data_IF_385443398036
#
_entry.id   IF_385443398036
#
_cell.length_a   1.000
_cell.length_b   1.000
_cell.length_c   1.000
_cell.angle_alpha   90.00
_cell.angle_beta   90.00
_cell.angle_gamma   90.00
#
_symmetry.space_group_name_H-M   'P 1'
#
loop_
_entity.id
_entity.type
_entity.pdbx_description
1 polymer ?
#
# COMPACT_ATOMS: atom_id res chain seq x y z
N UNK A 1 8.33 20.29 -23.29
CA UNK A 1 9.72 20.25 -22.56
C UNK A 1 9.57 20.96 -21.45
N UNK A 2 9.35 20.48 -20.34
CA UNK A 2 9.46 21.07 -18.83
C UNK A 2 10.46 22.08 -18.75
N UNK A 3 9.97 23.28 -18.47
CA UNK A 3 10.95 24.56 -17.77
C UNK A 3 12.56 23.86 -17.07
N UNK A 4 13.42 24.63 -17.28
CA UNK A 4 14.90 23.86 -16.38
C UNK A 4 14.64 24.14 -14.85
N UNK A 5 13.69 24.72 -14.33
CA UNK A 5 13.84 24.95 -13.13
C UNK A 5 12.23 23.87 -12.03
N UNK A 6 12.01 23.31 -13.37
CA UNK A 6 10.79 21.89 -12.81
C UNK A 6 11.10 21.09 -12.93
N UNK A 7 11.04 19.95 -11.75
CA UNK A 7 11.05 18.70 -11.52
C UNK A 7 10.11 17.55 -11.88
N UNK A 8 10.21 16.80 -13.00
CA UNK A 8 9.15 15.62 -13.13
C UNK A 8 9.09 14.73 -12.26
N UNK A 9 7.85 15.05 -11.56
CA UNK A 9 7.96 13.51 -10.34
C UNK A 9 6.81 12.62 -10.93
N UNK A 10 6.50 10.92 -10.79
CA UNK A 10 5.80 9.98 -11.13
C UNK A 10 5.13 9.38 -10.04
N UNK A 11 4.05 8.88 -10.53
CA UNK A 11 3.26 7.78 -9.28
C UNK A 11 3.14 6.40 -10.17
N UNK A 12 2.01 6.09 -9.70
CA UNK A 12 1.51 4.54 -9.93
C UNK A 12 1.33 3.75 -8.63
N UNK A 13 -0.07 3.30 -8.81
CA UNK A 13 -1.15 2.63 -8.11
C UNK A 13 -1.19 1.09 -7.89
N UNK A 14 -1.67 0.47 -7.21
CA UNK A 14 -1.69 -0.73 -6.80
C UNK A 14 -3.27 -1.09 -7.80
N UNK A 15 -4.03 -0.16 -7.82
CA UNK A 15 -5.76 0.01 -8.16
C UNK A 15 -5.88 1.16 -8.91
N UNK A 16 -6.71 1.33 -9.44
CA UNK A 16 -7.79 2.95 -10.11
C UNK A 16 -9.15 2.96 -9.64
N UNK A 17 -9.36 4.05 -8.76
CA UNK A 17 -10.57 3.96 -8.09
C UNK A 17 -11.28 4.73 -9.20
N UNK A 18 -10.77 5.46 -10.26
CA UNK A 18 -11.32 6.40 -10.93
C UNK A 18 -11.82 5.29 -12.32
N UNK A 19 -11.89 4.24 -12.56
CA UNK A 19 -11.96 3.22 -13.29
C UNK A 19 -13.69 3.20 -13.41
N UNK A 20 -14.39 3.75 -14.96
CA UNK A 20 -16.02 3.44 -14.56
C UNK A 20 -16.33 2.66 -14.28
N UNK A 21 -15.56 1.16 -14.08
CA UNK A 21 -16.22 -0.11 -13.85
C UNK A 21 -16.64 -1.03 -12.65
N UNK A 22 -16.79 -1.95 -12.90
CA UNK A 22 -16.92 -2.90 -11.85
C UNK A 22 -16.20 -4.23 -11.42
N UNK A 23 -15.55 -4.37 -12.46
CA UNK A 23 -14.55 -5.69 -13.24
C UNK A 23 -13.32 -5.45 -12.09
N UNK A 24 -12.81 -6.54 -11.97
CA UNK A 24 -11.33 -6.49 -11.70
C UNK A 24 -10.65 -6.05 -12.70
N UNK A 25 -9.07 -5.11 -12.45
CA UNK A 25 -8.24 -5.23 -13.06
C UNK A 25 -7.42 -5.78 -13.97
N UNK A 26 -6.62 -5.87 -14.80
CA UNK A 26 -5.96 -7.05 -15.48
C UNK A 26 -4.60 -6.17 -14.82
N UNK A 27 -3.31 -7.31 -15.13
CA UNK A 27 -2.03 -6.63 -14.93
C UNK A 27 -1.14 -5.70 -15.02
N UNK A 28 -0.80 -4.95 -13.68
CA UNK A 28 -0.62 -3.77 -13.52
C UNK A 28 1.11 -3.50 -13.72
N UNK A 29 1.56 -2.82 -14.23
CA UNK A 29 2.42 -2.41 -15.16
C UNK A 29 3.67 -1.88 -13.79
N UNK A 30 3.03 -0.91 -12.78
CA UNK A 30 3.93 -0.88 -11.66
C UNK A 30 4.44 -1.93 -11.08
N UNK A 31 4.01 -3.35 -11.13
CA UNK A 31 5.10 -4.48 -10.65
C UNK A 31 5.97 -5.11 -11.29
N UNK A 32 6.55 -4.43 -12.47
CA UNK A 32 7.63 -4.64 -13.30
C UNK A 32 8.58 -4.02 -13.39
N UNK A 33 9.94 -4.15 -13.14
CA UNK A 33 10.89 -3.66 -13.69
C UNK A 33 11.34 -2.88 -14.94
N UNK A 34 11.29 -1.56 -15.29
CA UNK A 34 11.36 -1.19 -16.31
C UNK A 34 11.85 0.27 -16.42
N UNK A 35 12.65 0.45 -17.63
CA UNK A 35 13.08 1.86 -18.27
C UNK A 35 12.28 2.88 -18.26
N UNK A 36 10.35 2.48 -18.36
CA UNK A 36 9.74 3.89 -18.50
C UNK A 36 9.38 4.09 -16.50
N UNK A 37 9.59 5.44 -17.10
CA UNK A 37 9.39 6.13 -15.18
C UNK A 37 7.74 6.44 -15.07
N UNK A 38 6.77 6.63 -16.69
CA UNK A 38 5.41 6.90 -16.57
C UNK A 38 4.35 6.32 -16.29
N UNK A 39 3.51 6.06 -15.54
CA UNK A 39 2.40 5.56 -15.74
C UNK A 39 1.65 6.08 -16.45
N UNK A 40 1.04 5.17 -17.87
CA UNK A 40 -0.02 5.94 -18.74
C UNK A 40 -1.54 5.83 -17.88
N UNK A 41 -1.87 5.54 -16.97
CA UNK A 41 -3.41 5.01 -16.26
C UNK A 41 -3.63 6.56 -15.63
N UNK A 42 -2.93 7.17 -14.92
CA UNK A 42 -3.01 7.75 -13.79
C UNK A 42 -4.02 9.01 -14.62
N UNK A 43 -5.02 9.72 -13.86
CA UNK A 43 -5.65 10.57 -14.49
C UNK A 43 -6.14 10.57 -16.14
N UNK A 44 -6.52 8.90 -16.73
CA UNK A 44 -7.19 9.08 -17.38
C UNK A 44 -8.48 9.83 -17.69
N UNK A 45 -9.01 9.19 -16.75
CA UNK A 45 -10.68 10.14 -16.62
C UNK A 45 -10.29 11.58 -16.65
N UNK A 46 -9.65 12.71 -16.38
CA UNK A 46 -9.32 13.62 -16.56
C UNK A 46 -8.54 14.56 -18.08
N UNK A 47 -7.64 13.29 -18.22
CA UNK A 47 -6.73 13.68 -19.29
C UNK A 47 -7.23 12.86 -20.73
N UNK A 48 -7.79 11.88 -20.95
CA UNK A 48 -8.45 11.05 -21.81
C UNK A 48 -7.26 9.96 -22.11
N UNK A 49 -7.64 8.96 -22.83
CA UNK A 49 -7.03 7.51 -23.10
C UNK A 49 -5.58 7.81 -23.40
N UNK A 50 -4.21 7.40 -22.96
CA UNK A 50 -2.79 7.49 -23.41
C UNK A 50 -2.49 6.70 -24.98
N UNK A 51 -2.15 7.50 -25.98
CA UNK A 51 -2.46 6.97 -27.33
C UNK A 51 -1.28 5.53 -26.52
N UNK A 52 -1.62 4.40 -27.32
CA UNK A 52 -0.54 3.17 -26.93
C UNK A 52 0.72 3.46 -27.82
N UNK A 53 1.23 4.74 -28.14
CA UNK A 53 2.95 4.72 -28.89
C UNK A 53 3.58 4.59 -27.25
N UNK A 54 4.68 3.72 -27.45
CA UNK A 54 5.80 3.43 -26.50
C UNK A 54 6.21 4.85 -26.13
N UNK A 55 6.29 5.42 -24.38
CA UNK A 55 6.41 6.54 -23.47
C UNK A 55 7.58 6.62 -23.99
N UNK A 56 7.86 7.26 -25.00
CA UNK A 56 9.25 8.01 -25.09
C UNK A 56 9.39 8.34 -23.65
N UNK A 57 10.60 8.37 -22.37
CA UNK A 57 10.88 9.36 -21.24
C UNK A 57 11.65 10.48 -21.72
N UNK A 58 10.94 11.51 -22.43
CA UNK A 58 11.85 12.44 -22.77
C UNK A 58 13.09 12.94 -20.96
N UNK A 59 12.56 12.53 -20.30
CA UNK A 59 13.41 13.52 -19.40
C UNK A 59 14.67 12.31 -18.41
N UNK A 60 14.55 10.85 -19.24
CA UNK A 60 15.74 9.99 -18.50
C UNK A 60 16.87 11.06 -19.29
N UNK A 61 18.11 10.71 -18.02
CA UNK A 61 19.24 11.19 -18.26
C UNK A 61 19.42 12.67 -17.96
N UNK A 62 18.34 13.61 -18.08
CA UNK A 62 18.42 14.55 -17.58
C UNK A 62 17.99 14.81 -15.67
N UNK A 63 17.27 14.14 -15.63
CA UNK A 63 16.25 14.63 -14.19
C UNK A 63 16.70 13.53 -12.95
N UNK A 64 16.52 13.43 -12.22
CA UNK A 64 16.69 11.81 -10.82
C UNK A 64 15.40 11.33 -11.35
N UNK A 65 15.07 10.47 -11.27
CA UNK A 65 13.81 9.60 -11.18
C UNK A 65 13.23 9.87 -9.99
N UNK A 66 12.08 10.94 -9.67
CA UNK A 66 11.52 10.65 -8.07
C UNK A 66 9.92 10.25 -8.49
N UNK A 67 9.74 9.96 -7.75
CA UNK A 67 8.07 9.73 -7.39
C UNK A 67 7.32 10.73 -6.01
N UNK A 68 5.82 10.81 -6.86
CA UNK A 68 4.93 11.73 -5.90
C UNK A 68 4.14 11.11 -5.15
N UNK A 69 3.72 10.32 -6.03
CA UNK A 69 2.04 9.69 -6.25
C UNK A 69 2.07 8.43 -6.44
N UNK A 70 3.11 7.29 -5.10
CA UNK A 70 3.31 5.78 -5.44
C UNK A 70 1.67 5.56 -4.31
N UNK A 71 0.53 4.86 -4.91
CA UNK A 71 -0.34 4.08 -4.12
C UNK A 71 0.18 3.56 -2.94
N UNK A 72 -0.02 4.28 -1.60
CA UNK A 72 0.12 4.04 -0.14
C UNK A 72 -1.25 3.20 -0.63
N UNK A 73 -1.85 2.91 -0.87
CA UNK A 73 -3.64 2.25 -0.76
C UNK A 73 -4.32 3.54 -1.93
N UNK A 74 -5.45 2.58 -1.72
CA UNK A 74 -6.64 3.45 -3.04
C UNK A 74 -7.57 3.87 -2.18
N UNK A 75 -7.79 5.47 -2.33
CA UNK A 75 -9.36 5.40 -2.00
C UNK A 75 -10.52 4.46 -2.26
N UNK A 76 -11.12 4.23 -1.49
CA UNK A 76 -12.72 3.15 -1.75
C UNK A 76 -13.53 4.15 -2.29
N UNK A 77 -14.14 3.43 -3.45
CA UNK A 77 -15.40 4.90 -4.05
C UNK A 77 -16.50 3.83 -3.58
N UNK A 78 -17.63 4.11 -4.38
CA UNK A 78 -18.86 3.58 -3.82
C UNK A 78 -18.98 2.46 -4.69
N UNK A 79 -18.35 2.48 -6.09
CA UNK A 79 -18.26 1.17 -6.88
C UNK A 79 -16.90 -0.06 -6.88
N UNK A 80 -16.68 0.60 -6.40
CA UNK A 80 -14.71 0.23 -5.83
C UNK A 80 -14.48 0.23 -5.10
N UNK A 81 -14.14 -0.89 -4.66
CA UNK A 81 -14.14 -1.28 -3.03
C UNK A 81 -12.51 -2.64 -3.38
N UNK A 82 -11.49 -2.20 -3.39
CA UNK A 82 -10.23 -3.08 -3.60
C UNK A 82 -9.95 -3.35 -1.80
N UNK A 83 -9.01 -4.35 -1.82
CA UNK A 83 -8.36 -4.43 -0.76
C UNK A 83 -7.16 -4.99 -0.78
N UNK A 84 -6.06 -4.14 0.09
CA UNK A 84 -4.62 -4.47 0.00
C UNK A 84 -3.44 -5.46 0.97
N UNK A 85 -2.83 -6.09 0.71
CA UNK A 85 -1.87 -6.36 1.34
C UNK A 85 -0.35 -5.33 1.59
N UNK A 86 0.29 -5.80 2.58
CA UNK A 86 1.52 -5.02 2.09
C UNK A 86 2.75 -4.89 1.49
N UNK A 87 2.70 -6.95 0.63
CA UNK A 87 3.43 -6.43 -1.08
C UNK A 87 2.44 -5.71 -1.83
N UNK A 88 1.41 -5.50 -1.46
CA UNK A 88 0.70 -4.80 -2.85
C UNK A 88 1.22 -3.38 -3.31
N UNK A 89 1.78 -3.18 -1.75
CA UNK A 89 2.53 -1.29 -2.19
C UNK A 89 4.24 -1.74 -1.86
N UNK A 90 4.83 -2.56 -1.35
CA UNK A 90 6.10 -2.73 -1.09
C UNK A 90 6.51 -3.46 -2.51
N UNK A 91 6.38 -4.09 -3.01
CA UNK A 91 6.36 -4.59 -4.83
C UNK A 91 6.38 -3.64 -5.57
N UNK A 92 5.68 -2.61 -5.75
CA UNK A 92 5.89 -0.88 -6.15
C UNK A 92 7.15 -0.17 -6.01
N UNK A 93 7.33 -0.04 -4.40
CA UNK A 93 8.27 0.75 -4.05
C UNK A 93 9.45 0.60 -4.51
N UNK A 94 9.64 -1.23 -4.37
CA UNK A 94 11.14 -1.59 -4.60
C UNK A 94 10.89 -1.74 -6.59
N UNK A 95 9.72 -2.20 -7.59
CA UNK A 95 10.05 -2.33 -8.83
C UNK A 95 10.51 -0.63 -9.27
N UNK A 96 10.48 0.38 -8.49
CA UNK A 96 10.36 1.40 -8.69
C UNK A 96 11.83 1.96 -8.62
N UNK A 97 12.52 1.56 -7.00
CA UNK A 97 13.69 2.16 -6.91
C UNK A 97 14.83 1.36 -7.47
N UNK A 98 14.83 -0.11 -7.91
CA UNK A 98 15.45 -1.26 -8.96
C UNK A 98 15.38 -0.98 -10.68
N UNK A 99 13.92 0.20 -10.68
CA UNK A 99 14.28 0.70 -12.17
C UNK A 99 15.29 2.28 -12.22
N UNK A 100 15.62 2.51 -11.10
CA UNK A 100 16.75 3.74 -10.84
C UNK A 100 16.03 4.83 -10.03
N UNK A 101 14.62 4.53 -9.51
CA UNK A 101 14.27 6.07 -8.47
C UNK A 101 15.28 6.62 -7.50
N UNK A 102 15.52 7.39 -7.40
CA UNK A 102 16.31 8.12 -6.13
C UNK A 102 15.38 8.81 -5.49
N UNK A 103 13.84 8.91 -5.17
CA UNK A 103 13.10 9.09 -4.29
C UNK A 103 11.98 8.71 -4.31
N UNK A 104 11.35 8.32 -3.63
CA UNK A 104 10.00 7.61 -3.53
C UNK A 104 9.25 8.57 -2.73
N UNK A 105 8.26 9.27 -3.30
CA UNK A 105 7.14 10.02 -2.66
C UNK A 105 6.05 8.85 -2.50
N UNK A 106 4.67 8.87 -1.77
CA UNK A 106 3.58 8.00 -2.17
C UNK A 106 2.47 9.21 -1.91
N UNK A 107 1.47 8.47 -2.51
CA UNK A 107 0.04 9.58 -2.44
C UNK A 107 -1.03 8.21 -1.96
N UNK A 108 -1.88 8.12 -0.88
CA UNK A 108 -1.25 8.58 0.55
C UNK A 108 -0.84 7.56 1.40
N UNK A 109 0.46 8.89 2.29
CA UNK A 109 0.91 7.79 3.07
C UNK A 109 0.11 8.00 4.37
N UNK A 110 -0.60 8.67 4.90
CA UNK A 110 -1.59 9.07 6.07
C UNK A 110 -2.62 9.62 5.42
N UNK A 111 -3.73 8.35 5.82
CA UNK A 111 -5.00 9.23 5.24
C UNK A 111 -5.64 10.50 6.27
N UNK A 112 -7.07 10.66 6.25
CA UNK A 112 -7.29 11.32 6.81
C UNK A 112 -9.03 11.12 7.42
N UNK A 113 -9.31 12.39 7.74
CA UNK A 113 -11.05 12.91 7.15
C UNK A 113 -11.18 14.02 6.49
N UNK A 114 -11.92 14.32 5.91
CA UNK A 114 -13.01 15.18 4.77
C UNK A 114 -13.48 16.35 6.17
N UNK A 115 -13.18 17.60 6.06
CA UNK A 115 -14.26 18.39 7.35
C UNK A 115 -15.48 18.03 6.64
N UNK A 116 -16.48 18.64 7.71
CA UNK A 116 -17.87 18.12 7.71
C UNK A 116 -18.35 20.06 8.45
N UNK A 117 -19.29 20.09 7.68
CA UNK A 117 -19.55 21.88 8.50
C UNK A 117 -21.67 21.72 8.52
N UNK A 118 -22.08 22.22 9.17
CA UNK A 118 -23.66 22.31 9.47
C UNK A 118 -24.46 23.86 8.99
N UNK A 119 -25.06 23.89 7.61
CA UNK A 119 -25.61 25.41 7.49
C UNK A 119 -26.42 25.69 8.52
N UNK A 120 -26.91 26.94 8.03
CA UNK A 120 -28.27 27.51 9.29
C UNK A 120 -29.17 27.18 9.27
N UNK A 121 -29.68 25.98 8.26
CA UNK A 121 -30.86 25.32 8.26
C UNK A 121 -30.46 23.61 9.49
N UNK A 122 -29.53 23.30 9.55
CA UNK A 122 -28.80 22.11 10.46
C UNK A 122 -28.66 21.13 8.99
N UNK A 123 -28.48 21.86 7.64
CA UNK A 123 -28.04 20.36 6.46
C UNK A 123 -26.81 20.28 6.36
N UNK A 124 -25.99 18.62 6.46
CA UNK A 124 -25.04 18.61 6.49
C UNK A 124 -24.19 19.69 5.10
N UNK A 125 -22.80 19.70 5.27
CA UNK A 125 -22.20 20.64 4.15
C UNK A 125 -21.10 19.57 3.79
N UNK A 126 -20.88 18.78 3.01
CA UNK A 126 -19.70 17.73 2.57
C UNK A 126 -18.71 18.41 2.14
N UNK A 127 -17.38 18.19 1.72
CA UNK A 127 -16.28 18.27 0.53
C UNK A 127 -15.33 17.32 0.02
N UNK A 128 -15.97 16.14 0.30
CA UNK A 128 -15.47 15.20 -0.42
C UNK A 128 -15.54 15.03 -1.97
N UNK A 129 -14.78 14.08 -2.40
CA UNK A 129 -14.89 13.67 -3.91
C UNK A 129 -16.39 13.21 -4.31
N UNK A 130 -17.25 13.68 -5.24
CA UNK A 130 -18.46 13.34 -5.35
C UNK A 130 -18.67 13.49 -7.16
N UNK A 131 -19.82 12.47 -7.68
CA UNK A 131 -20.59 13.18 -9.06
C UNK A 131 -21.12 14.36 -8.84
N UNK A 132 -21.30 14.94 -7.81
CA UNK A 132 -22.05 16.14 -7.64
C UNK A 132 -21.04 16.84 -7.85
N UNK A 133 -19.60 17.29 -7.02
CA UNK A 133 -18.91 18.06 -7.64
C UNK A 133 -17.79 18.50 -8.67
N UNK A 134 -18.65 17.41 -9.58
CA UNK A 134 -18.05 16.93 -11.28
C UNK A 134 -16.65 15.99 -11.46
N UNK A 135 -16.92 14.71 -10.59
CA UNK A 135 -15.46 14.09 -10.66
C UNK A 135 -16.24 12.97 -11.08
N UNK A 136 -15.19 11.52 -11.36
CA UNK A 136 -16.00 10.60 -11.69
C UNK A 136 -16.63 9.98 -10.84
N UNK A 137 -16.03 9.70 -9.43
CA UNK A 137 -16.11 9.18 -8.06
C UNK A 137 -17.31 9.81 -7.11
N UNK A 138 -17.87 9.05 -6.77
CA UNK A 138 -18.43 9.13 -5.21
C UNK A 138 -17.62 8.56 -4.24
N UNK A 139 -16.84 9.51 -3.37
CA UNK A 139 -15.93 8.77 -2.26
C UNK A 139 -17.13 8.64 -0.93
N UNK A 140 -16.48 8.46 0.09
CA UNK A 140 -17.25 8.90 1.77
C UNK A 140 -16.58 10.22 2.43
N UNK A 141 -18.24 10.96 2.62
CA UNK A 141 -18.55 12.24 3.24
C UNK A 141 -17.27 12.29 4.37
N UNK A 142 -16.79 11.63 5.25
CA UNK A 142 -15.81 11.96 6.48
C UNK A 142 -14.35 11.10 6.08
N UNK A 143 -14.96 9.92 6.05
CA UNK A 143 -13.24 9.00 5.59
C UNK A 143 -12.95 9.53 4.26
N UNK A 144 -11.61 9.56 4.55
CA UNK A 144 -10.20 9.75 3.49
C UNK A 144 -8.97 8.53 3.59
N UNK A 145 -9.47 7.44 4.34
CA UNK A 145 -8.61 6.67 5.20
C UNK A 145 -7.53 6.09 3.79
N UNK A 146 -8.17 6.29 2.77
CA UNK A 146 -6.88 5.36 1.69
C UNK A 146 -6.67 3.88 1.84
N UNK A 147 -7.13 3.45 2.73
CA UNK A 147 -6.10 2.12 3.06
C UNK A 147 -4.78 2.32 3.65
N UNK A 148 -4.56 3.74 3.45
CA UNK A 148 -3.23 4.18 4.08
C UNK A 148 -1.87 3.17 4.91
N UNK A 149 -0.98 3.05 4.87
CA UNK A 149 0.17 2.63 5.67
C UNK A 149 -0.42 3.18 7.25
N UNK A 150 -0.35 4.57 7.17
CA UNK A 150 -1.28 5.02 8.56
C UNK A 150 -2.31 5.18 7.78
N UNK A 151 -3.80 4.76 8.42
CA UNK A 151 -5.28 5.11 8.41
C UNK A 151 -5.76 6.77 8.94
N UNK A 152 -7.15 7.00 8.55
CA UNK A 152 -7.94 7.87 9.12
C UNK A 152 -7.43 8.34 10.49
N UNK A 153 -7.81 8.05 11.32
CA UNK A 153 -7.31 7.61 12.72
C UNK A 153 -5.91 7.82 13.19
N UNK A 154 -5.00 7.58 12.21
CA UNK A 154 -3.51 7.34 12.58
C UNK A 154 -3.60 5.92 13.39
N UNK A 155 -3.94 5.31 12.92
CA UNK A 155 -3.74 3.50 13.10
C UNK A 155 -2.57 3.09 12.22
N UNK A 156 -1.91 2.16 12.40
CA UNK A 156 -0.71 1.79 11.65
C UNK A 156 -0.95 0.57 11.06
N UNK A 157 -0.85 0.28 9.92
CA UNK A 157 -1.29 -1.22 9.24
C UNK A 157 0.43 -1.85 8.95
N UNK A 158 -0.10 -3.55 8.48
CA UNK A 158 1.00 -4.02 8.00
C UNK A 158 2.58 -3.32 6.83
N UNK A 159 1.46 -2.47 6.03
CA UNK A 159 2.61 -1.97 5.18
C UNK A 159 2.81 -0.44 5.47
N UNK A 160 2.83 0.09 6.87
CA UNK A 160 3.44 1.11 7.45
C UNK A 160 4.61 0.26 7.52
N UNK A 161 4.49 -0.84 8.67
CA UNK A 161 6.06 -1.75 8.98
C UNK A 161 6.79 -2.29 7.72
N UNK A 162 6.61 -2.48 6.85
CA UNK A 162 6.84 -2.88 5.68
C UNK A 162 7.31 -2.29 5.18
N UNK A 163 6.56 -0.58 4.69
CA UNK A 163 7.75 0.30 3.80
C UNK A 163 8.69 0.77 4.46
N UNK A 164 8.52 1.17 6.13
CA UNK A 164 9.87 1.49 7.26
C UNK A 164 10.78 0.14 7.00
N UNK A 165 10.87 -0.88 6.96
CA UNK A 165 11.68 -1.64 6.66
C UNK A 165 12.81 -1.10 5.21
N UNK A 166 11.89 -1.02 4.15
CA UNK A 166 12.56 -0.35 3.05
C UNK A 166 12.84 1.13 3.38
N UNK A 167 12.80 1.72 3.78
CA UNK A 167 12.91 2.89 3.82
C UNK A 167 14.41 2.93 4.95
N UNK A 168 14.31 1.90 5.89
CA UNK A 168 15.78 1.91 6.49
C UNK A 168 17.01 1.50 5.53
N UNK A 169 16.31 1.12 4.82
CA UNK A 169 17.27 -0.04 3.66
C UNK A 169 17.82 1.25 2.69
N UNK A 170 16.68 2.18 2.31
CA UNK A 170 17.02 3.68 2.00
C UNK A 170 17.90 4.62 2.37
N UNK A 171 17.66 4.70 3.82
CA UNK A 171 18.15 5.06 4.54
C UNK A 171 20.05 5.27 5.06
N UNK A 172 20.13 3.40 4.94
CA UNK A 172 21.38 3.20 4.82
C UNK A 172 22.47 2.89 3.94
N UNK A 173 21.63 2.71 2.38
CA UNK A 173 22.20 2.57 1.19
C UNK A 173 21.57 3.43 0.39
N UNK A 174 21.20 4.53 0.46
CA UNK A 174 20.74 5.53 -0.64
C UNK A 174 21.75 6.48 -1.08
N UNK A 175 22.71 7.15 -0.50
CA UNK A 175 23.83 7.26 -1.02
C UNK A 175 24.55 6.68 -2.52
N UNK A 176 24.77 6.03 -1.54
CA UNK A 176 25.34 4.84 -2.81
C UNK A 176 24.57 4.22 -3.68
N UNK A 177 23.34 4.03 -3.35
CA UNK A 177 22.05 3.55 -4.47
C UNK A 177 22.23 4.87 -5.58
N UNK A 178 21.96 5.80 -5.20
CA UNK A 178 21.33 7.12 -5.67
C UNK A 178 22.77 7.40 -7.09
N UNK A 179 23.43 6.78 -7.42
CA UNK A 179 24.54 7.27 -8.70
C UNK A 179 25.01 5.87 -9.11
N UNK A 180 24.04 4.57 -8.93
CA UNK A 180 24.51 3.36 -9.65
C UNK A 180 23.23 3.62 -10.07
N UNK A 181 23.54 3.03 -11.67
CA UNK A 181 23.10 2.93 -12.64
C UNK A 181 21.87 1.30 -12.49
N UNK A 182 20.61 1.20 -13.09
CA UNK A 182 19.74 0.23 -13.30
C UNK A 182 20.19 -0.69 -14.65
N UNK A 183 20.15 -1.70 -14.47
CA UNK A 183 20.75 -2.83 -15.35
C UNK A 183 19.14 -3.78 -15.18
N UNK A 184 19.23 -4.20 -16.50
CA UNK A 184 17.70 -5.46 -16.62
C UNK A 184 18.61 -6.81 -17.17
N UNK A 185 18.10 -7.95 -16.79
CA UNK A 185 18.37 -9.10 -17.57
C UNK A 185 18.26 -9.55 -18.90
N UNK A 186 19.08 -9.97 -19.82
CA UNK A 186 18.80 -10.42 -21.02
C UNK A 186 17.64 -10.94 -21.43
N UNK A 187 16.93 -11.55 -21.11
CA UNK A 187 15.79 -12.31 -20.61
C UNK A 187 14.28 -10.94 -19.86
N UNK A 188 13.68 -10.84 -20.82
CA UNK A 188 12.30 -10.05 -19.80
C UNK A 188 10.90 -10.35 -20.61
N UNK A 189 9.87 -10.11 -19.55
CA UNK A 189 8.73 -10.21 -19.44
C UNK A 189 8.08 -10.22 -20.87
N UNK A 190 7.28 -11.14 -21.09
CA UNK A 190 6.87 -10.69 -23.01
C UNK A 190 5.99 -9.78 -23.08
N UNK A 191 5.39 -9.86 -21.93
CA UNK A 191 4.17 -8.86 -21.56
C UNK A 191 3.63 -8.50 -19.72
N UNK A 192 2.51 -8.15 -20.03
CA UNK A 192 2.28 -8.34 -18.94
C UNK A 192 1.61 -9.56 -17.75
N UNK A 193 0.84 -10.36 -19.12
CA UNK A 193 0.52 -11.11 -18.60
C UNK A 193 1.59 -12.37 -18.01
N UNK A 194 2.77 -12.30 -18.28
CA UNK A 194 4.01 -12.97 -18.30
C UNK A 194 4.12 -13.05 -17.12
N UNK A 195 3.75 -14.61 -16.49
CA UNK A 195 3.70 -15.51 -15.06
C UNK A 195 4.92 -15.91 -14.99
N UNK A 196 5.80 -16.19 -16.02
CA UNK A 196 6.82 -17.43 -15.87
C UNK A 196 8.18 -16.76 -15.93
N UNK A 197 8.24 -15.85 -16.62
CA UNK A 197 9.85 -15.34 -16.42
C UNK A 197 10.30 -14.18 -15.01
N UNK A 198 11.55 -14.61 -15.10
CA UNK A 198 11.76 -14.22 -13.71
C UNK A 198 12.06 -12.54 -13.52
N UNK A 199 11.37 -11.62 -12.92
CA UNK A 199 11.53 -10.20 -12.59
C UNK A 199 12.93 -9.43 -11.60
N UNK A 200 13.80 -9.69 -12.20
CA UNK A 200 14.26 -9.15 -11.55
C UNK A 200 15.63 -7.80 -12.36
N UNK A 201 16.08 -7.01 -11.41
CA UNK A 201 16.62 -5.64 -11.43
C UNK A 201 18.32 -5.72 -10.64
N UNK A 202 19.09 -4.66 -11.34
CA UNK A 202 20.31 -4.81 -10.75
C UNK A 202 20.88 -3.26 -10.74
N UNK A 203 21.08 -2.44 -9.73
CA UNK A 203 21.26 -1.67 -9.55
C UNK A 203 22.97 -1.67 -9.07
N UNK A 204 23.69 -0.89 -10.13
CA UNK A 204 25.38 -1.06 -10.06
C UNK A 204 26.44 -0.05 -10.12
N UNK A 205 27.36 0.30 -9.31
CA UNK A 205 28.83 1.77 -10.44
C UNK A 205 29.29 0.62 -11.29
N UNK A 206 28.72 -0.66 -11.31
CA UNK A 206 29.98 -1.50 -12.58
C UNK A 206 30.97 -2.43 -11.29
N UNK A 207 31.19 -2.37 -10.09
CA UNK A 207 31.63 -3.11 -9.07
C UNK A 207 31.21 -3.49 -8.11
N UNK A 208 30.24 -3.17 -7.28
CA UNK A 208 29.26 -3.40 -5.90
C UNK A 208 27.88 -2.83 -6.62
N UNK A 209 26.58 -3.39 -6.32
CA UNK A 209 25.36 -2.92 -6.23
C UNK A 209 24.37 -3.81 -4.90
N UNK A 210 23.17 -3.62 -5.60
CA UNK A 210 22.04 -4.54 -4.94
C UNK A 210 21.34 -4.94 -6.00
N UNK A 211 21.13 -6.42 -6.02
CA UNK A 211 20.17 -6.71 -6.69
C UNK A 211 19.14 -6.55 -6.05
N UNK A 212 17.43 -6.29 -7.20
CA UNK A 212 16.06 -6.10 -6.84
C UNK A 212 15.35 -6.93 -7.53
N UNK A 213 14.57 -7.90 -6.83
CA UNK A 213 13.16 -9.24 -7.57
C UNK A 213 12.31 -8.44 -7.07
N UNK A 214 11.13 -8.79 -7.81
CA UNK A 214 9.51 -8.70 -7.49
C UNK A 214 8.97 -10.46 -8.28
N UNK A 215 8.25 -10.70 -7.24
CA UNK A 215 6.96 -12.01 -7.77
C UNK A 215 5.82 -12.10 -7.09
N UNK A 216 5.45 -10.60 -6.66
CA UNK A 216 4.27 -10.35 -6.11
C UNK A 216 3.49 -9.59 -7.53
N UNK A 217 2.09 -9.74 -7.36
CA UNK A 217 1.21 -8.62 -8.40
C UNK A 217 0.12 -9.23 -7.47
N UNK A 218 -0.71 -7.65 -7.57
CA UNK A 218 -2.04 -7.50 -6.48
C UNK A 218 -3.21 -8.40 -7.24
N UNK A 219 -3.84 -9.12 -6.38
CA UNK A 219 -4.92 -9.97 -6.67
C UNK A 219 -4.45 -11.08 -7.53
N UNK A 220 -3.42 -11.70 -7.24
CA UNK A 220 -3.25 -12.51 -7.96
C UNK A 220 -2.05 -13.25 -7.50
N UNK A 221 -1.58 -14.55 -7.87
CA UNK A 221 -0.09 -15.25 -7.19
C UNK A 221 0.59 -15.89 -8.41
N UNK A 222 1.48 -15.50 -8.37
CA UNK A 222 2.64 -15.81 -8.79
C UNK A 222 3.34 -17.18 -8.64
N UNK A 223 4.10 -18.40 -8.96
CA UNK A 223 4.66 -19.30 -8.81
C UNK A 223 6.28 -19.19 -8.71
N UNK A 224 6.44 -19.72 -7.48
CA UNK A 224 7.84 -19.47 -6.96
C UNK A 224 8.99 -19.66 -8.30
N UNK A 225 9.91 -19.56 -8.40
CA UNK A 225 10.87 -19.14 -9.49
C UNK A 225 12.29 -19.45 -8.71
N UNK A 226 13.36 -20.30 -9.51
CA UNK A 226 14.79 -20.47 -9.25
C UNK A 226 15.22 -20.31 -10.71
N UNK A 227 16.31 -19.95 -10.25
CA UNK A 227 17.44 -18.97 -11.28
C UNK A 227 18.14 -19.03 -10.82
N UNK A 228 19.68 -18.91 -11.76
CA UNK A 228 21.08 -18.17 -11.30
C UNK A 228 21.64 -17.03 -11.94
N UNK A 229 21.33 -16.01 -11.35
CA UNK A 229 21.79 -14.70 -11.93
C UNK A 229 23.03 -14.26 -11.58
N UNK A 230 23.64 -14.16 -13.31
CA UNK A 230 24.71 -13.79 -13.41
C UNK A 230 25.03 -12.38 -14.24
N UNK A 231 25.82 -11.24 -13.18
CA UNK A 231 26.20 -10.12 -13.57
C UNK A 231 27.25 -10.11 -13.32
N UNK A 232 27.54 -8.90 -15.02
CA UNK A 232 29.10 -8.41 -15.46
C UNK A 232 29.15 -7.16 -15.20
N UNK A 233 30.22 -7.83 -14.00
CA UNK A 233 31.01 -6.48 -13.73
C UNK A 233 32.73 -6.48 -14.21
N UNK A 234 33.45 -4.99 -13.93
CA UNK A 234 34.10 -4.70 -14.31
C UNK A 234 35.49 -5.56 -13.55
N UNK A 235 35.61 -6.12 -12.83
CA UNK A 235 36.92 -7.31 -12.45
C UNK A 235 36.26 -8.33 -12.41
N UNK A 236 35.28 -9.02 -13.41
CA UNK A 236 34.32 -10.19 -13.47
C UNK A 236 33.58 -10.27 -13.08
N UNK A 237 32.75 -11.62 -13.55
CA UNK A 237 31.50 -11.71 -13.74
C UNK A 237 30.86 -12.65 -12.12
N UNK A 238 30.12 -12.59 -11.73
CA UNK A 238 29.70 -12.81 -10.22
C UNK A 238 28.30 -13.68 -10.79
N UNK A 239 27.70 -15.03 -10.39
CA UNK A 239 26.58 -15.50 -10.04
C UNK A 239 25.82 -15.74 -9.15
N UNK A 240 24.93 -15.74 -8.65
CA UNK A 240 24.48 -15.84 -7.41
C UNK A 240 22.71 -16.85 -7.86
N UNK A 241 22.87 -17.92 -7.58
CA UNK A 241 21.92 -19.13 -6.69
C UNK A 241 20.61 -18.00 -6.10
N UNK A 242 19.61 -17.99 -6.28
CA UNK A 242 18.28 -17.54 -5.93
C UNK A 242 17.13 -17.91 -6.28
N UNK A 243 16.09 -18.02 -5.54
CA UNK A 243 14.73 -18.43 -5.35
C UNK A 243 14.07 -16.86 -4.97
N UNK A 244 12.73 -16.72 -6.28
CA UNK A 244 12.02 -15.70 -5.89
C UNK A 244 10.59 -16.69 -5.37
N UNK A 245 10.58 -16.28 -3.98
CA UNK A 245 9.04 -17.00 -3.29
C UNK A 245 7.98 -16.89 -4.14
N UNK A 246 6.95 -17.32 -4.28
CA UNK A 246 5.31 -16.87 -4.35
C UNK A 246 5.20 -15.48 -3.65
N UNK A 247 5.04 -14.34 -4.48
CA UNK A 247 4.41 -13.28 -3.41
C UNK A 247 5.67 -12.69 -2.47
N UNK A 248 6.83 -13.30 -3.56
CA UNK A 248 8.25 -12.55 -2.55
C UNK A 248 8.47 -10.93 -3.44
N UNK A 249 9.00 -9.98 -2.64
CA UNK A 249 9.99 -9.21 -3.57
C UNK A 249 11.08 -8.76 -2.39
N UNK A 250 12.01 -8.22 -3.32
CA UNK A 250 13.18 -7.73 -2.47
C UNK A 250 14.37 -7.09 -2.92
N UNK A 251 15.42 -6.43 -1.85
CA UNK A 251 16.37 -6.19 -2.06
C UNK A 251 17.29 -6.71 -1.70
N UNK A 252 18.44 -7.23 -2.26
CA UNK A 252 19.91 -7.66 -1.48
C UNK A 252 21.21 -7.21 -2.00
N UNK A 253 22.19 -6.94 -1.22
CA UNK A 253 23.57 -6.90 -1.76
C UNK A 253 24.48 -7.68 -2.27
N UNK A 254 25.27 -7.15 -3.46
CA UNK A 254 26.12 -8.57 -4.11
C UNK A 254 27.76 -7.37 -4.39
N UNK A 255 28.53 -7.65 -4.15
CA UNK A 255 30.40 -7.18 -3.94
C UNK A 255 30.28 -6.52 -2.82
N UNK A 256 29.55 -6.69 -1.51
CA UNK A 256 29.09 -5.46 -0.89
C UNK A 256 30.86 -5.57 0.29
N UNK A 257 30.59 -4.57 0.64
CA UNK A 257 32.17 -4.42 1.65
C UNK A 257 31.82 -3.91 3.07
N UNK A 258 32.17 -5.09 4.25
CA UNK A 258 32.08 -4.62 5.51
C UNK A 258 33.34 -4.81 6.32
N UNK A 259 33.41 -3.74 6.43
CA UNK A 259 34.94 -3.47 7.32
C UNK A 259 36.14 -4.14 5.93
N UNK A 260 36.96 -4.39 6.49
CA UNK A 260 38.40 -4.96 5.24
C UNK A 260 37.63 -5.32 4.72
N UNK A 261 36.68 -6.36 4.39
CA UNK A 261 36.27 -7.21 3.82
C UNK A 261 35.45 -7.11 2.69
N UNK A 262 35.37 -8.03 1.26
CA UNK A 262 34.11 -7.94 0.03
C UNK A 262 33.39 -9.31 0.56
N UNK A 263 32.43 -9.39 0.35
CA UNK A 263 31.75 -10.27 0.63
C UNK A 263 30.66 -10.53 -1.26
N UNK A 264 30.69 -11.73 -1.73
CA UNK A 264 30.21 -12.04 -2.92
C UNK A 264 28.88 -11.67 -2.60
N UNK A 265 27.59 -12.01 -2.33
CA UNK A 265 26.70 -11.38 -1.86
C UNK A 265 25.75 -11.63 -0.36
N UNK A 266 25.20 -10.91 -0.32
CA UNK A 266 23.87 -11.54 0.91
C UNK A 266 22.65 -11.18 0.87
N UNK A 267 21.71 -12.49 0.43
CA UNK A 267 20.44 -12.64 0.41
C UNK A 267 19.35 -12.03 1.68
N UNK A 268 19.89 -11.28 2.17
CA UNK A 268 18.91 -9.93 3.31
C UNK A 268 19.23 -8.99 2.95
N UNK A 269 17.84 -7.63 3.32
CA UNK A 269 18.24 -6.15 3.14
C UNK A 269 18.97 -5.76 4.31
N UNK A 270 20.07 -4.94 3.58
CA UNK A 270 21.04 -4.04 4.84
C UNK A 270 20.07 -3.29 5.06
N UNK A 271 19.59 -2.90 6.39
CA UNK A 271 19.07 -1.87 6.84
C UNK A 271 19.77 -0.71 7.73
N UNK A 272 21.00 -0.92 8.91
CA UNK A 272 21.69 -0.11 9.39
C UNK A 272 23.08 -0.34 8.44
N UNK A 273 23.85 0.58 8.58
CA UNK A 273 25.43 0.36 7.69
C UNK A 273 26.00 1.51 8.44
N UNK A 274 26.85 0.98 9.56
CA UNK A 274 27.77 2.02 9.90
C UNK A 274 29.20 1.61 10.09
N UNK A 275 30.26 2.28 10.67
CA UNK A 275 31.70 1.97 10.65
C UNK A 275 31.75 0.69 11.78
N UNK A 276 30.92 0.40 12.55
CA UNK A 276 31.38 -0.76 13.70
C UNK A 276 30.25 -2.16 13.45
N UNK A 277 28.99 -1.28 13.05
CA UNK A 277 28.08 -2.95 12.57
C UNK A 277 27.03 -2.41 11.30
N UNK A 278 27.06 -3.58 10.79
CA UNK A 278 25.78 -3.83 9.74
C UNK A 278 24.50 -4.39 9.99
N UNK A 279 23.70 -4.09 10.16
CA UNK A 279 22.64 -5.16 10.14
C UNK A 279 21.79 -5.41 8.93
N UNK A 280 20.97 -6.66 8.75
CA UNK A 280 20.06 -7.08 7.77
C UNK A 280 19.03 -7.45 8.64
N UNK A 281 17.94 -7.29 7.45
CA UNK A 281 16.65 -8.48 7.57
C UNK A 281 16.24 -9.59 7.26
N UNK A 282 15.76 -10.30 7.20
CA UNK A 282 15.48 -11.46 6.05
C UNK A 282 14.41 -11.23 5.62
N UNK A 283 14.33 -11.15 4.14
CA UNK A 283 13.89 -11.64 2.75
C UNK A 283 12.36 -12.44 3.09
N UNK A 284 10.76 -12.07 2.85
CA UNK A 284 10.40 -12.78 2.88
C UNK A 284 10.29 -14.36 2.38
N UNK A 285 10.48 -15.71 2.85
CA UNK A 285 10.61 -16.58 1.89
C UNK A 285 12.15 -16.93 1.25
N UNK A 286 12.54 -16.15 1.23
CA UNK A 286 14.24 -16.06 0.53
C UNK A 286 15.33 -16.51 2.59
N UNK A 287 16.29 -17.78 2.33
CA UNK A 287 17.16 -18.12 3.20
C UNK A 287 18.04 -16.87 2.99
N UNK A 288 18.24 -15.73 4.59
CA UNK A 288 19.20 -15.39 4.42
C UNK A 288 20.94 -16.21 4.51
N UNK A 289 21.74 -16.28 3.58
CA UNK A 289 22.95 -16.39 3.74
C UNK A 289 23.75 -15.43 3.40
N UNK A 290 25.52 -15.47 3.56
CA UNK A 290 26.55 -14.58 3.01
C UNK A 290 27.10 -15.48 2.43
N UNK A 291 27.45 -15.35 0.96
CA UNK A 291 29.09 -15.82 0.38
C UNK A 291 30.02 -15.11 0.64
N UNK A 292 31.38 -15.67 0.87
CA UNK A 292 32.43 -14.65 1.47
C UNK A 292 33.54 -14.94 -0.43
N UNK A 293 34.04 -13.86 0.08
CA UNK A 293 35.52 -13.85 -0.92
C UNK A 293 35.31 -14.79 -1.90
N UNK A 294 36.25 -16.07 -0.66
CA UNK A 294 36.55 -17.39 -1.26
C UNK A 294 35.10 -18.16 -1.92
N UNK A 295 34.00 -17.85 -1.94
CA UNK A 295 33.05 -18.49 -2.73
C UNK A 295 32.16 -19.22 -1.88
N UNK A 296 32.96 -19.23 -0.10
CA UNK A 296 32.05 -20.12 1.03
C UNK A 296 30.70 -19.81 1.46
N UNK A 297 29.77 -20.33 1.43
CA UNK A 297 28.40 -19.68 1.82
C UNK A 297 28.32 -20.44 3.34
N UNK A 298 27.49 -19.12 3.70
CA UNK A 298 27.16 -20.01 5.00
C UNK A 298 25.83 -19.04 5.61
N UNK A 299 24.92 -20.06 6.85
CA UNK A 299 23.95 -18.95 6.90
C UNK A 299 24.13 -17.52 7.85
N UNK A 300 23.30 -16.50 7.54
CA UNK A 300 23.68 -15.22 8.04
C UNK A 300 23.73 -15.13 9.77
N UNK A 301 22.82 -15.73 10.17
CA UNK A 301 22.68 -15.91 11.48
C UNK A 301 23.99 -16.76 12.24
N UNK A 302 24.51 -17.31 11.12
CA UNK A 302 26.23 -17.99 11.97
C UNK A 302 27.38 -16.89 12.17
N UNK A 303 27.00 -15.86 11.24
CA UNK A 303 28.11 -14.67 11.17
C UNK A 303 27.92 -13.70 12.06
N UNK A 304 28.72 -13.59 13.18
CA UNK A 304 28.92 -12.62 13.95
C UNK A 304 29.86 -11.24 14.03
N UNK A 305 30.97 -11.05 12.84
CA UNK A 305 31.61 -10.09 12.64
C UNK A 305 32.25 -10.70 11.02
N UNK A 306 32.40 -9.58 10.10
CA UNK A 306 33.33 -9.73 8.75
C UNK A 306 33.80 -8.22 9.02
N UNK A 307 35.59 -8.74 8.52
CA UNK A 307 36.28 -7.30 8.55
C UNK A 307 36.77 -6.76 9.51
N UNK A 308 36.36 -7.36 10.82
CA UNK A 308 36.16 -6.37 12.06
C UNK A 308 34.91 -5.35 12.10
N UNK A 309 34.30 -5.91 11.25
CA UNK A 309 32.86 -5.44 11.93
C UNK A 309 31.64 -6.18 12.29
N UNK A 310 31.20 -5.60 13.38
CA UNK A 310 29.64 -6.49 13.81
C UNK A 310 28.62 -6.42 12.53
N UNK A 311 28.02 -7.95 12.27
CA UNK A 311 27.41 -8.40 11.47
C UNK A 311 25.98 -9.14 12.46
N UNK A 312 24.47 -8.58 11.95
CA UNK A 312 23.39 -8.68 12.79
C UNK A 312 22.40 -9.17 11.80
N UNK A 313 22.00 -10.10 11.90
CA UNK A 313 20.55 -10.67 11.40
C UNK A 313 19.27 -10.16 12.30
N UNK A 314 18.71 -9.22 12.13
CA UNK A 314 17.76 -8.84 12.78
C UNK A 314 15.98 -9.72 12.61
N UNK A 315 15.07 -8.57 13.09
CA UNK A 315 13.53 -9.28 11.86
C UNK A 315 13.13 -7.80 11.63
N UNK A 316 12.20 -8.32 10.33
CA UNK A 316 11.47 -7.37 9.91
C UNK A 316 11.00 -6.28 10.97
N UNK A 317 10.01 -4.94 10.85
CA UNK A 317 9.89 -4.37 11.68
C UNK A 317 8.25 -5.08 11.59
N UNK A 318 8.17 -5.12 12.98
CA UNK A 318 6.74 -5.82 13.41
C UNK A 318 6.10 -4.73 14.86
N UNK A 319 5.01 -4.42 14.76
CA UNK A 319 4.41 -3.62 16.20
C UNK A 319 3.23 -4.71 16.59
N UNK A 320 3.47 -4.97 18.30
CA UNK A 320 2.45 -5.12 19.19
C UNK A 320 1.14 -4.59 19.03
N UNK A 321 0.24 -5.79 18.49
CA UNK A 321 -0.99 -5.33 17.84
C UNK A 321 -1.83 -4.92 19.75
N UNK A 322 -2.59 -3.67 18.94
CA UNK A 322 -3.42 -3.00 20.64
C UNK A 322 -4.46 -4.04 20.78
N UNK A 323 -4.20 -4.42 22.51
CA UNK A 323 -5.45 -4.89 22.77
C UNK A 323 -6.73 -4.34 22.86
N UNK A 324 -8.08 -4.87 22.03
CA UNK A 324 -9.35 -4.49 22.28
C UNK A 324 -10.23 -5.36 22.91
N UNK A 325 -11.35 -4.26 22.89
CA UNK A 325 -11.96 -4.79 24.36
C UNK A 325 -13.19 -4.71 23.82
N UNK A 326 -13.93 -5.77 23.98
CA UNK A 326 -15.28 -6.27 22.94
C UNK A 326 -16.22 -5.11 23.48
N UNK A 327 -17.74 -4.57 22.77
CA UNK A 327 -18.61 -4.00 22.58
C UNK A 327 -19.97 -4.69 23.02
N UNK A 328 -21.33 -4.97 23.60
CA UNK A 328 -21.91 -5.21 23.03
C UNK A 328 -22.95 -4.05 22.77
N UNK A 329 -23.39 -4.96 21.03
CA UNK A 329 -24.11 -3.64 20.44
C UNK A 329 -25.29 -4.52 20.18
N UNK A 330 -26.25 -3.23 19.94
CA UNK A 330 -27.49 -3.47 20.19
C UNK A 330 -28.88 -2.87 19.12
N UNK A 331 -28.78 -3.71 18.20
CA UNK A 331 -30.40 -3.08 17.18
C UNK A 331 -31.36 -2.50 17.79
N UNK A 332 -32.01 -0.87 17.14
CA UNK A 332 -32.60 -0.31 17.83
C UNK A 332 -33.53 0.49 16.55
N UNK A 333 -34.20 0.80 16.81
CA UNK A 333 -35.50 1.94 15.82
C UNK A 333 -34.63 2.48 15.18
N UNK A 334 -34.89 2.47 13.87
CA UNK A 334 -34.00 3.73 12.66
C UNK A 334 -34.80 5.20 12.86
N UNK A 335 -33.77 6.14 13.08
CA UNK A 335 -34.31 7.49 13.74
C UNK A 335 -33.10 8.57 12.95
N UNK A 336 -31.70 8.39 12.51
CA UNK A 336 -31.08 8.87 11.86
C UNK A 336 -31.36 9.27 10.42
N UNK A 337 -30.81 10.61 9.99
CA UNK A 337 -30.96 10.72 8.53
C UNK A 337 -30.20 9.67 7.71
N UNK A 338 -30.96 9.45 6.29
CA UNK A 338 -30.34 9.15 5.02
C UNK A 338 -29.14 9.87 4.48
N UNK A 339 -29.19 11.04 5.04
CA UNK A 339 -28.35 11.88 4.02
C UNK A 339 -26.71 12.05 3.91
N UNK A 340 -26.24 11.30 4.71
CA UNK A 340 -24.41 10.75 4.77
C UNK A 340 -24.31 9.96 3.57
N UNK A 341 -25.60 9.33 3.21
CA UNK A 341 -25.09 8.53 1.76
C UNK A 341 -25.83 9.05 0.71
N UNK A 342 -26.87 10.14 0.76
CA UNK A 342 -27.69 10.36 -0.48
C UNK A 342 -27.22 11.22 -1.23
N UNK A 343 -25.67 11.53 -1.53
CA UNK A 343 -25.00 12.02 -2.46
C UNK A 343 -24.83 10.99 -3.72
N UNK A 344 -24.24 9.11 -3.16
CA UNK A 344 -24.30 8.48 -3.64
C UNK A 344 -24.68 7.93 -4.73
N UNK A 345 -24.23 7.45 -5.75
CA UNK A 345 -24.70 6.99 -7.05
C UNK A 345 -24.45 5.64 -7.74
N UNK A 346 -25.60 4.99 -7.67
CA UNK A 346 -24.54 3.79 -8.75
C UNK A 346 -24.51 4.02 -10.08
N UNK A 347 -23.62 3.01 -10.50
CA UNK A 347 -23.05 3.42 -12.19
C UNK A 347 -24.04 3.47 -13.03
N UNK A 348 -25.47 3.28 -13.10
CA UNK A 348 -26.42 3.39 -14.18
C UNK A 348 -26.90 5.35 -13.94
N UNK A 349 -26.30 6.01 -12.11
CA UNK A 349 -27.01 6.88 -11.99
C UNK A 349 -28.26 7.10 -11.32
N UNK A 350 -28.64 6.11 -10.85
CA UNK A 350 -29.68 5.64 -9.50
C UNK A 350 -29.17 5.91 -8.23
N UNK A 351 -30.21 6.65 -7.62
CA UNK A 351 -30.33 6.79 -5.83
C UNK A 351 -30.09 5.01 -5.36
N UNK A 352 -29.51 5.35 -4.03
CA UNK A 352 -29.44 3.99 -2.90
C UNK A 352 -31.12 4.66 -2.56
N UNK A 353 -31.84 3.40 -2.06
CA UNK A 353 -33.02 3.27 -1.41
C UNK A 353 -32.34 2.83 -0.05
N UNK A 354 -32.95 3.11 1.35
CA UNK A 354 -32.95 3.41 2.25
C UNK A 354 -33.48 1.96 2.92
N UNK A 355 -32.50 1.20 3.41
CA UNK A 355 -32.96 0.10 3.86
C UNK A 355 -32.20 -0.02 5.10
N UNK A 356 -31.65 1.08 5.63
CA UNK A 356 -30.62 1.04 7.03
C UNK A 356 -30.64 0.04 8.35
N UNK A 357 -30.18 -0.08 8.78
CA UNK A 357 -30.53 -0.77 10.19
C UNK A 357 -29.60 -0.07 11.00
N UNK A 358 -29.77 0.51 12.82
CA UNK A 358 -29.05 1.43 13.32
C UNK A 358 -29.22 0.30 14.69
N UNK A 359 -27.62 0.30 15.60
CA UNK A 359 -27.33 -0.34 16.11
C UNK A 359 -26.95 0.55 17.04
N UNK A 360 -27.20 0.83 18.53
CA UNK A 360 -26.51 1.45 19.90
C UNK A 360 -25.33 0.54 20.53
N UNK A 361 -23.90 1.40 20.75
CA UNK A 361 -23.09 0.89 21.25
C UNK A 361 -23.10 2.16 22.54
N UNK A 362 -22.51 1.70 23.45
CA UNK A 362 -22.04 2.66 25.16
C UNK A 362 -20.59 2.27 24.66
N UNK A 363 -20.07 3.66 24.76
CA UNK A 363 -18.46 3.51 24.53
C UNK A 363 -17.77 3.77 25.80
N UNK A 364 -16.65 3.27 27.11
CA UNK A 364 -16.04 3.18 27.87
C UNK A 364 -15.57 4.78 27.80
N UNK A 365 -15.27 5.01 29.16
CA UNK A 365 -14.90 6.92 29.40
C UNK A 365 -13.34 6.91 28.73
N UNK A 366 -12.38 6.34 28.75
CA UNK A 366 -11.27 6.19 28.36
C UNK A 366 -10.88 5.91 26.74
N UNK A 367 -11.77 5.09 25.97
CA UNK A 367 -11.93 4.78 24.45
C UNK A 367 -11.55 6.17 23.41
N UNK A 368 -10.52 5.69 23.10
CA UNK A 368 -10.11 7.16 21.77
C UNK A 368 -10.38 6.46 20.88
N UNK A 369 -10.54 5.04 20.28
CA UNK A 369 -10.71 4.51 19.23
C UNK A 369 -12.12 3.43 19.30
N UNK A 370 -13.02 3.42 17.97
CA UNK A 370 -13.60 2.34 18.01
C UNK A 370 -13.14 1.59 16.77
N UNK A 371 -12.89 0.47 16.88
CA UNK A 371 -12.61 -0.72 15.71
C UNK A 371 -14.24 -1.32 15.41
N UNK A 372 -14.39 -1.31 14.03
CA UNK A 372 -15.83 -1.86 14.24
C UNK A 372 -15.13 -3.10 12.59
N UNK A 373 -16.04 -3.63 12.56
CA UNK A 373 -16.09 -4.82 11.49
C UNK A 373 -17.48 -5.28 11.13
N UNK A 374 -17.86 -4.13 10.34
CA UNK A 374 -18.98 -3.85 9.51
C UNK A 374 -19.41 -5.18 7.90
N UNK A 375 -20.71 -5.32 7.72
CA UNK A 375 -20.48 -6.34 6.76
C UNK A 375 -22.18 -5.70 6.07
N UNK A 376 -21.91 -5.51 4.66
CA UNK A 376 -23.24 -4.42 4.21
C UNK A 376 -22.26 -3.60 2.88
N UNK A 377 -23.18 -2.87 2.12
CA UNK A 377 -22.88 -2.05 1.57
C UNK A 377 -22.03 -0.61 2.00
N UNK A 378 -23.02 0.37 2.82
CA UNK A 378 -22.32 1.71 3.88
C UNK A 378 -22.55 1.68 4.87
N UNK A 379 -21.80 2.23 5.79
CA UNK A 379 -21.76 2.09 7.46
C UNK A 379 -22.11 3.83 7.41
N UNK A 380 -22.22 4.24 8.40
CA UNK A 380 -22.40 5.75 9.03
C UNK A 380 -22.21 5.70 10.86
N UNK A 381 -21.14 6.44 11.41
CA UNK A 381 -21.58 6.46 12.93
C UNK A 381 -21.80 7.82 13.25
N UNK A 382 -22.34 7.93 14.33
CA UNK A 382 -23.08 9.19 14.94
C UNK A 382 -23.02 9.19 16.22
N UNK A 383 -22.46 10.37 16.96
CA UNK A 383 -22.05 10.60 18.16
C UNK A 383 -23.51 10.64 18.31
N UNK A 384 -24.68 10.20 19.77
CA UNK A 384 -25.58 10.55 20.28
C UNK A 384 -25.61 11.12 21.40
N UNK A 385 -24.52 11.88 22.52
CA UNK A 385 -24.61 12.79 23.73
C UNK A 385 -25.27 13.79 23.15
N UNK A 386 -25.56 14.47 22.04
CA UNK A 386 -26.64 15.16 22.21
C UNK A 386 -27.09 15.04 20.66
N UNK A 387 -27.77 16.30 20.15
CA UNK A 387 -28.40 16.00 18.82
C UNK A 387 -26.97 15.38 17.91
N UNK A 388 -27.60 14.67 17.05
CA UNK A 388 -26.34 13.17 16.29
C UNK A 388 -25.67 14.34 15.40
N UNK A 389 -24.48 13.68 15.80
CA UNK A 389 -23.02 14.26 14.92
C UNK A 389 -22.16 13.40 14.06
N UNK A 390 -22.53 12.94 12.62
CA UNK A 390 -21.98 12.22 12.13
C UNK A 390 -20.25 12.57 12.42
N UNK A 391 -20.05 10.86 12.68
CA UNK A 391 -18.56 11.03 13.78
C UNK A 391 -17.55 10.54 12.48
N UNK A 392 -17.71 9.42 11.32
CA UNK A 392 -17.11 9.06 10.59
C UNK A 392 -18.10 8.33 9.76
N UNK A 393 -17.93 7.90 8.67
CA UNK A 393 -18.53 6.74 7.27
C UNK A 393 -17.55 5.75 6.42
N UNK A 394 -18.23 4.90 6.19
CA UNK A 394 -17.41 3.78 5.59
C UNK A 394 -18.19 3.16 4.27
N UNK A 395 -17.55 3.07 3.36
CA UNK A 395 -17.95 1.36 2.55
C UNK A 395 -17.12 0.51 2.50
N UNK A 396 -18.22 -0.23 3.20
CA UNK A 396 -17.86 -2.06 3.34
C UNK A 396 -17.45 -2.71 2.48
N UNK A 397 -16.00 -2.58 2.75
CA UNK A 397 -14.97 -3.25 2.10
C UNK A 397 -14.16 -4.64 2.72
N UNK A 398 -14.55 -5.31 3.89
CA UNK A 398 -14.62 -6.33 4.90
C UNK A 398 -13.22 -6.30 5.69
N UNK A 399 -12.51 -4.95 5.53
CA UNK A 399 -11.77 -4.44 6.95
C UNK A 399 -12.25 -4.11 7.86
N UNK A 400 -11.50 -3.89 8.73
CA UNK A 400 -11.75 -3.22 10.31
C UNK A 400 -11.77 -1.50 9.89
N UNK A 401 -12.81 -0.69 9.88
CA UNK A 401 -13.30 0.35 10.08
C UNK A 401 -13.11 1.25 11.48
N UNK A 402 -11.60 1.84 11.63
CA UNK A 402 -11.53 2.68 12.44
C UNK A 402 -12.43 4.06 12.54
N UNK A 403 -12.82 4.45 14.43
CA UNK A 403 -13.43 5.71 14.25
C UNK A 403 -13.12 6.21 15.57
N UNK A 404 -12.41 7.62 15.63
CA UNK A 404 -11.99 8.76 16.62
C UNK A 404 -13.73 8.69 17.07
N UNK A 405 -13.13 8.52 18.43
CA UNK A 405 -14.33 8.23 19.72
C UNK A 405 -13.97 9.08 20.98
N UNK A 406 -13.10 10.02 20.88
CA UNK A 406 -12.38 10.56 22.06
C UNK A 406 -13.46 11.88 22.45
N UNK A 407 -14.43 11.61 23.47
CA UNK A 407 -15.22 12.58 24.22
C UNK A 407 -16.21 12.11 24.23
N UNK A 408 -16.87 10.90 23.06
CA UNK A 408 -18.08 10.50 23.28
C UNK A 408 -17.91 8.97 24.00
N UNK A 409 -19.67 9.01 24.25
CA UNK A 409 -20.19 8.28 25.57
C UNK A 409 -20.97 7.41 24.81
N UNK A 410 -22.15 7.41 23.98
CA UNK A 410 -22.96 6.85 23.05
C UNK A 410 -22.67 6.89 21.68
N UNK A 411 -22.58 5.91 20.79
CA UNK A 411 -22.30 5.93 19.24
C UNK A 411 -24.15 5.02 18.73
N UNK A 412 -23.99 5.40 17.92
CA UNK A 412 -24.63 4.43 16.69
C UNK A 412 -24.29 4.59 15.42
N UNK A 413 -24.42 3.12 14.84
CA UNK A 413 -23.77 2.72 13.54
C UNK A 413 -25.20 2.74 12.97
N UNK A 414 -25.01 3.00 11.71
CA UNK A 414 -26.18 3.30 11.17
C UNK A 414 -25.32 2.22 9.44
N UNK A 415 -25.74 1.54 9.20
CA UNK A 415 -25.27 0.59 8.57
C UNK A 415 -26.45 0.04 6.89
N UNK A 416 -26.47 0.28 6.08
CA UNK A 416 -26.65 0.10 4.77
C UNK A 416 -26.37 -1.44 4.53
N UNK A 417 -27.66 -2.85 4.75
CA UNK A 417 -27.18 -3.61 4.23
C UNK A 417 -26.88 -4.12 2.90
N UNK A 418 -26.03 -5.13 2.38
CA UNK A 418 -25.99 -5.31 1.12
C UNK A 418 -26.94 -5.75 0.60
N UNK A 419 -27.68 -5.73 -0.71
CA UNK A 419 -28.93 -6.02 -0.72
C UNK A 419 -28.57 -6.78 -1.98
N UNK A 420 -29.79 -7.96 -2.94
CA UNK A 420 -29.25 -8.50 -3.89
C UNK A 420 -29.41 -7.48 -5.13
N UNK A 421 -29.78 -6.22 -5.51
CA UNK A 421 -29.82 -5.28 -6.01
C UNK A 421 -28.31 -4.42 -6.36
N UNK A 422 -27.58 -4.54 -5.67
CA UNK A 422 -26.06 -4.10 -5.28
C UNK A 422 -25.21 -5.17 -5.62
N UNK A 423 -25.34 -6.15 -6.01
CA UNK A 423 -24.58 -7.32 -6.57
C UNK A 423 -24.05 -6.70 -8.18
N UNK A 424 -22.96 -6.88 -8.01
CA UNK A 424 -22.46 -6.99 -9.93
C UNK A 424 -22.64 -5.92 -9.83
N UNK A 425 -22.66 -4.43 -9.01
CA UNK A 425 -22.88 -3.16 -9.19
C UNK A 425 -21.34 -2.53 -8.54
N UNK A 426 -21.33 -2.92 -7.66
CA UNK A 426 -19.94 -2.81 -7.23
C UNK A 426 -19.04 -3.83 -6.97
N UNK A 427 -17.85 -3.57 -6.95
CA UNK A 427 -16.35 -4.67 -7.47
C UNK A 427 -16.04 -4.35 -5.71
N UNK A 428 -15.85 -5.35 -5.31
CA UNK A 428 -15.78 -6.05 -3.75
C UNK A 428 -13.99 -7.09 -4.30
N UNK A 429 -12.93 -6.79 -3.29
CA UNK A 429 -11.89 -7.68 -3.48
C UNK A 429 -12.38 -9.31 -2.65
N UNK A 430 -13.48 -8.91 -1.44
CA UNK A 430 -13.35 -9.86 -0.86
C UNK A 430 -14.85 -10.34 -1.23
N UNK A 431 -15.12 -11.82 -1.00
CA UNK A 431 -16.59 -12.19 -0.56
C UNK A 431 -17.55 -11.26 0.48
N UNK A 432 -18.27 -10.23 0.00
CA UNK A 432 -19.19 -9.41 1.37
C UNK A 432 -20.50 -10.13 1.24
N UNK A 433 -20.95 -10.53 2.30
CA UNK A 433 -22.10 -11.05 2.96
C UNK A 433 -23.37 -10.66 2.66
N UNK A 434 -24.53 -10.52 2.08
CA UNK A 434 -26.00 -10.62 2.07
C UNK A 434 -26.61 -10.24 3.19
N UNK A 435 -27.33 -9.46 3.40
CA UNK A 435 -28.64 -8.62 4.55
C UNK A 435 -28.06 -8.40 5.51
N UNK A 436 -29.07 -8.04 6.55
CA UNK A 436 -29.04 -7.24 7.93
C UNK A 436 -27.79 -8.20 8.76
N UNK A 437 -26.39 -8.05 8.71
CA UNK A 437 -25.37 -8.65 9.56
C UNK A 437 -25.00 -7.50 11.09
N UNK A 438 -25.04 -7.62 12.16
CA UNK A 438 -24.81 -6.97 13.22
C UNK A 438 -23.40 -6.75 13.15
N UNK A 439 -22.90 -5.38 13.18
CA UNK A 439 -21.27 -5.01 13.81
C UNK A 439 -20.77 -6.17 14.50
N UNK A 440 -19.48 -6.33 14.38
CA UNK A 440 -18.84 -6.52 15.67
C UNK A 440 -18.12 -5.09 15.60
N UNK A 441 -18.04 -4.70 17.93
CA UNK A 441 -17.36 -3.71 18.10
C UNK A 441 -16.53 -3.68 18.75
N UNK A 442 -15.33 -3.13 18.65
CA UNK A 442 -14.44 -3.03 19.75
C UNK A 442 -13.94 -1.62 20.46
N UNK A 443 -13.24 -1.32 21.37
CA UNK A 443 -12.77 -0.30 21.64
C UNK A 443 -11.06 -0.11 22.12
N UNK A 444 -10.04 0.72 21.80
CA UNK A 444 -8.89 0.88 22.05
C UNK A 444 -8.71 2.65 22.80
N UNK A 445 -7.74 2.32 23.92
CA UNK A 445 -7.91 3.74 24.11
C UNK A 445 -6.55 4.64 23.92
N UNK A 446 -5.83 4.25 22.67
CA UNK A 446 -5.37 4.40 21.37
C UNK A 446 -5.41 4.40 20.19
N UNK A 447 -4.99 5.29 19.00
CA UNK A 447 -4.77 4.84 18.11
C UNK A 447 -4.44 2.83 17.50
N UNK A 448 -5.33 2.20 17.07
CA UNK A 448 -4.57 0.85 16.83
C UNK A 448 -3.58 0.64 16.19
N UNK A 449 -3.26 -0.51 16.55
CA UNK A 449 -2.07 -1.73 15.13
C UNK A 449 -2.55 -2.41 15.24
N UNK A 450 -3.12 -2.76 13.71
CA UNK A 450 -4.76 -3.52 13.76
C UNK A 450 -4.01 -5.43 13.29
#
# INVERSE_FOLDING_TARGET
KLPEDLQPMFGGYPEAPWEGHTRKLGPNANYFFSHVREDGVIGEDLLGQASGEPLTDPYRGRYPFLTCELGGGNQNTYHRRPLFIPEDLTAIAICKLGSGANGLGYYMYHGGVNPTERDENGKLITFEESRESGYPNDCPVVSYDFEAPLGDCGQTRDSYLALADLHRFVDACGESLAVMRPAFPDEMPKDLNDTDTPRVAVRSDGVSGFVFYNNHVHADTLAEKKLDLTIGLNDGDITIPMTLPAGGCGVFPFMFRIGSEIVRYITAMPVTVRDNLVEFIPLRGVEPVVCLADGTVKALSTVDEIGGVKVKLGAPAAAEKTPLTSLDVRMVPDKLSFEAFAHLRRLDGSSLTDHTVEYEVNIPENAETLCVRVYGNVAAAYSMDCEPVLLNDHFCDGDVWCIDVRGVRTARIKVQPLAEEDRGTIYFECNMPAGVIPPEVWASDCAPVL
#
